data_IF_637658195919
#
_entry.id   IF_637658195919
#
_cell.length_a   1.000
_cell.length_b   1.000
_cell.length_c   1.000
_cell.angle_alpha   90.00
_cell.angle_beta   90.00
_cell.angle_gamma   90.00
#
_symmetry.space_group_name_H-M   'P 1'
#
loop_
_entity.id
_entity.type
_entity.pdbx_description
1 polymer ?
#
# COMPACT_ATOMS: atom_id res chain seq x y z
N UNK A 1 -29.97 -5.17 22.71
CA UNK A 1 -30.58 -3.81 22.06
C UNK A 1 -29.67 -3.56 21.08
N UNK A 2 -29.34 -3.05 19.44
CA UNK A 2 -29.09 -3.42 18.66
C UNK A 2 -28.60 -2.02 19.16
N UNK A 3 -26.82 -1.41 18.62
CA UNK A 3 -26.32 0.03 18.87
C UNK A 3 -26.21 0.34 17.34
N UNK A 4 -27.02 1.47 17.38
CA UNK A 4 -26.92 1.71 15.94
C UNK A 4 -25.47 2.46 15.24
N UNK A 5 -25.00 1.66 14.25
CA UNK A 5 -23.80 2.26 13.68
C UNK A 5 -23.70 3.77 13.79
N UNK A 6 -21.85 4.19 14.58
CA UNK A 6 -21.56 5.46 14.16
C UNK A 6 -21.94 6.17 13.01
N UNK A 7 -22.09 7.71 12.69
CA UNK A 7 -21.82 8.40 11.80
C UNK A 7 -21.08 7.83 10.67
N UNK A 8 -19.69 7.53 11.01
CA UNK A 8 -18.51 7.25 10.51
C UNK A 8 -18.34 5.87 9.62
N UNK A 9 -18.93 4.99 10.65
CA UNK A 9 -19.36 3.56 9.87
C UNK A 9 -20.24 3.79 8.86
N UNK A 10 -21.38 4.31 8.99
CA UNK A 10 -22.28 4.78 7.80
C UNK A 10 -21.36 5.29 6.34
N UNK A 11 -20.66 6.11 6.63
CA UNK A 11 -20.33 6.98 5.55
C UNK A 11 -19.56 5.97 4.94
N UNK A 12 -18.29 5.40 5.62
CA UNK A 12 -17.04 4.27 4.77
C UNK A 12 -17.91 3.53 4.39
N UNK A 13 -19.19 2.48 5.06
CA UNK A 13 -19.75 1.57 4.15
C UNK A 13 -20.57 2.06 2.88
N UNK A 14 -20.69 3.30 3.00
CA UNK A 14 -21.21 4.36 1.61
C UNK A 14 -20.39 4.51 0.74
N UNK A 15 -19.05 4.65 1.07
CA UNK A 15 -17.61 5.08 0.50
C UNK A 15 -17.50 3.62 -0.40
N UNK A 16 -17.80 2.54 -0.02
CA UNK A 16 -17.34 1.28 0.00
C UNK A 16 -18.28 0.95 -1.26
N UNK A 17 -19.09 1.12 -0.71
CA UNK A 17 -20.44 0.16 -1.92
C UNK A 17 -20.20 1.15 -2.95
N UNK A 18 -20.03 2.40 -3.01
CA UNK A 18 -19.82 3.25 -3.99
C UNK A 18 -18.65 2.77 -5.39
N UNK A 19 -17.25 2.30 -4.44
CA UNK A 19 -16.41 2.03 -5.11
C UNK A 19 -16.12 0.43 -5.45
N UNK A 20 -16.96 -0.26 -4.58
CA UNK A 20 -17.64 -1.79 -5.35
C UNK A 20 -18.25 -2.05 -6.26
N UNK A 21 -19.38 -0.74 -6.11
CA UNK A 21 -20.30 -0.89 -7.62
C UNK A 21 -19.94 -0.41 -8.96
N UNK A 22 -18.46 -0.01 -9.24
CA UNK A 22 -17.72 0.10 -10.56
C UNK A 22 -17.10 -1.17 -10.35
N UNK A 23 -16.90 -2.42 -9.42
CA UNK A 23 -16.20 -3.73 -9.88
C UNK A 23 -17.02 -4.40 -10.76
N UNK A 24 -16.32 -4.99 -11.97
CA UNK A 24 -16.30 -6.08 -13.00
C UNK A 24 -17.46 -7.22 -12.19
N UNK A 25 -16.17 -7.79 -10.55
CA UNK A 25 -17.11 -8.99 -9.84
C UNK A 25 -18.01 -8.63 -9.02
N UNK A 26 -18.61 -7.13 -8.53
CA UNK A 26 -20.00 -6.79 -8.04
C UNK A 26 -20.62 -7.81 -7.33
N UNK A 27 -21.19 -8.59 -8.35
CA UNK A 27 -22.03 -9.48 -8.14
C UNK A 27 -21.44 -10.70 -6.87
N UNK A 28 -19.97 -10.88 -7.12
CA UNK A 28 -19.50 -11.85 -6.18
C UNK A 28 -18.81 -11.29 -4.72
N UNK A 29 -19.21 -10.15 -4.48
CA UNK A 29 -18.94 -9.17 -3.34
C UNK A 29 -20.22 -9.49 -2.52
N UNK A 30 -19.68 -10.07 -1.20
CA UNK A 30 -20.56 -10.42 -0.33
C UNK A 30 -20.85 -9.04 0.48
N UNK A 31 -22.15 -8.42 1.04
CA UNK A 31 -22.23 -7.17 2.00
C UNK A 31 -21.39 -7.27 3.16
N UNK A 32 -20.42 -8.30 3.59
CA UNK A 32 -19.60 -8.46 4.61
C UNK A 32 -18.66 -7.70 4.60
N UNK A 33 -18.34 -7.64 3.19
CA UNK A 33 -16.92 -6.86 2.08
C UNK A 33 -16.99 -5.62 2.68
N UNK A 34 -18.01 -4.99 2.53
CA UNK A 34 -18.40 -3.30 2.51
C UNK A 34 -17.34 -2.98 3.83
N UNK A 35 -17.47 -4.06 4.94
CA UNK A 35 -16.70 -3.45 6.02
C UNK A 35 -15.27 -3.85 6.32
N UNK A 36 -14.83 -4.56 5.06
CA UNK A 36 -13.04 -4.75 4.63
C UNK A 36 -12.65 -4.17 3.90
N UNK A 37 -13.51 -3.02 3.64
CA UNK A 37 -12.61 -2.20 2.54
C UNK A 37 -11.80 -1.65 3.56
N UNK A 38 -9.91 -1.44 3.38
CA UNK A 38 -9.52 0.01 3.42
C UNK A 38 -9.63 1.52 3.34
N UNK A 39 -9.44 1.73 4.64
CA UNK A 39 -9.50 3.43 4.41
C UNK A 39 -8.35 4.28 3.04
N UNK A 40 -7.81 3.26 3.15
CA UNK A 40 -6.47 3.74 1.34
C UNK A 40 -7.50 3.86 0.51
N UNK A 41 -7.87 3.06 0.19
CA UNK A 41 -8.21 2.25 -0.64
C UNK A 41 -9.78 3.20 -1.28
N UNK A 42 -10.50 4.45 -0.68
CA UNK A 42 -11.46 4.80 -0.64
C UNK A 42 -10.80 6.38 -0.51
N UNK A 43 -9.64 6.68 -0.78
CA UNK A 43 -8.32 7.55 -0.84
C UNK A 43 -8.50 8.09 -2.65
N UNK A 44 -7.77 9.42 -2.78
CA UNK A 44 -7.90 9.75 -4.02
C UNK A 44 -6.84 8.86 -4.52
N UNK A 45 -6.98 8.89 -5.60
CA UNK A 45 -5.57 7.49 -6.64
C UNK A 45 -3.87 8.29 -6.74
N UNK A 46 -3.54 9.84 -6.32
CA UNK A 46 -2.57 10.24 -6.07
C UNK A 46 -1.71 9.54 -5.02
N UNK A 47 -2.89 9.57 -4.06
CA UNK A 47 -2.69 9.19 -2.44
C UNK A 47 -2.35 7.65 -1.89
N UNK A 48 -3.57 6.99 -2.90
CA UNK A 48 -3.23 5.52 -3.49
C UNK A 48 -1.77 5.20 -3.35
N UNK A 49 -0.99 5.91 -4.81
CA UNK A 49 -0.13 5.72 -5.80
C UNK A 49 1.05 6.08 -4.31
N UNK A 50 1.10 7.30 -3.60
CA UNK A 50 2.17 7.79 -2.74
C UNK A 50 2.35 6.50 -1.53
N UNK A 51 1.14 6.45 -1.33
CA UNK A 51 0.87 4.95 -0.15
C UNK A 51 1.73 3.87 -0.94
N UNK A 52 1.33 3.43 -1.87
CA UNK A 52 2.19 2.50 -2.47
C UNK A 52 3.62 2.56 -2.89
N UNK A 53 4.03 3.41 -3.45
CA UNK A 53 5.56 3.93 -3.72
C UNK A 53 6.36 4.19 -1.81
N UNK A 54 5.66 4.40 -0.96
CA UNK A 54 5.82 3.85 0.89
C UNK A 54 5.91 2.78 0.97
N UNK A 55 4.91 2.16 0.87
CA UNK A 55 5.13 0.61 0.97
C UNK A 55 5.93 0.48 0.56
N UNK A 56 6.12 0.22 -0.46
CA UNK A 56 7.44 -0.26 -1.87
C UNK A 56 8.72 -0.07 -1.20
N UNK A 57 9.00 1.04 -0.69
CA UNK A 57 10.16 1.71 -0.26
C UNK A 57 10.34 0.56 1.12
N UNK A 58 9.43 0.77 2.06
CA UNK A 58 9.53 0.13 3.21
C UNK A 58 9.83 -1.35 2.96
N UNK A 59 9.61 -1.91 2.03
CA UNK A 59 9.57 -3.54 1.62
C UNK A 59 10.93 -3.49 1.29
N UNK A 60 11.48 -2.36 0.61
CA UNK A 60 12.87 -2.47 0.17
C UNK A 60 13.76 -1.98 1.27
N UNK A 61 13.50 -1.67 2.56
CA UNK A 61 14.49 -1.23 3.19
C UNK A 61 15.40 -1.72 3.75
N UNK A 62 15.62 -2.44 3.18
CA UNK A 62 17.06 -3.74 3.91
C UNK A 62 18.08 -3.50 2.89
N UNK A 63 17.39 -3.27 1.21
CA UNK A 63 18.52 -3.25 0.36
C UNK A 63 18.26 -1.74 -0.31
N UNK A 64 18.25 -0.93 0.28
CA UNK A 64 18.00 0.61 0.53
C UNK A 64 18.95 1.04 1.38
N UNK A 65 19.13 0.75 2.75
CA UNK A 65 19.83 1.01 3.71
C UNK A 65 21.60 0.17 3.25
N UNK A 66 21.51 -0.63 2.32
CA UNK A 66 22.78 -1.04 1.53
C UNK A 66 22.90 -0.35 0.23
N UNK A 67 22.02 0.45 -0.12
CA UNK A 67 22.20 1.48 -1.39
C UNK A 67 23.29 2.04 -1.20
N UNK A 68 24.25 1.80 -2.16
CA UNK A 68 25.46 2.80 -2.78
C UNK A 68 25.51 3.77 -3.27
N UNK A 69 24.27 4.44 -4.18
CA UNK A 69 23.97 4.99 -5.03
C UNK A 69 23.23 6.17 -4.35
N UNK A 70 23.82 7.28 -3.86
CA UNK A 70 23.22 8.44 -3.03
C UNK A 70 22.12 8.73 -4.56
N UNK A 71 22.12 8.77 -5.48
CA UNK A 71 21.00 9.43 -6.21
C UNK A 71 19.93 8.93 -6.25
N UNK A 72 19.64 7.29 -5.80
CA UNK A 72 18.26 6.78 -5.88
C UNK A 72 17.89 7.19 -4.19
N UNK A 73 18.42 7.27 -3.27
CA UNK A 73 18.48 7.76 -2.05
C UNK A 73 17.79 9.56 -2.04
N UNK A 74 18.20 10.04 -2.35
CA UNK A 74 18.49 12.00 -2.85
C UNK A 74 16.84 11.86 -3.84
N UNK A 75 16.18 10.79 -4.36
CA UNK A 75 14.86 10.79 -5.50
C UNK A 75 13.94 10.42 -4.67
N UNK A 76 14.13 9.42 -4.03
CA UNK A 76 13.43 8.77 -2.95
C UNK A 76 12.80 10.24 -2.25
N UNK A 77 13.62 10.72 -1.15
CA UNK A 77 13.64 11.54 -0.41
C UNK A 77 13.16 13.09 -0.76
N UNK A 78 13.12 13.17 -2.19
CA UNK A 78 12.11 14.29 -2.99
C UNK A 78 11.14 14.03 -3.54
N UNK A 79 10.88 12.76 -3.44
CA UNK A 79 9.45 12.54 -3.67
C UNK A 79 8.78 12.09 -2.11
N UNK A 80 9.06 11.43 -1.09
CA UNK A 80 8.57 11.12 -0.02
C UNK A 80 8.65 12.30 1.04
N UNK A 81 9.96 12.90 1.17
CA UNK A 81 10.36 13.90 2.24
C UNK A 81 11.26 12.90 3.07
N UNK A 82 12.23 13.49 3.74
CA UNK A 82 13.22 13.50 4.95
C UNK A 82 12.59 12.72 5.96
N UNK A 83 11.41 12.76 6.52
CA UNK A 83 11.24 12.68 7.69
C UNK A 83 10.74 11.30 7.48
N UNK A 84 9.60 11.17 6.37
CA UNK A 84 8.79 10.17 5.87
C UNK A 84 9.90 8.50 5.58
N UNK A 85 11.40 8.96 4.78
CA UNK A 85 12.23 8.13 4.33
C UNK A 85 13.04 7.68 5.75
N UNK A 86 13.48 8.33 6.49
CA UNK A 86 13.99 8.01 7.89
C UNK A 86 12.99 7.09 8.40
N UNK A 87 11.89 7.65 8.33
CA UNK A 87 11.07 6.38 8.98
C UNK A 87 10.44 5.45 8.42
N UNK A 88 10.49 5.37 7.25
CA UNK A 88 10.55 4.09 6.38
C UNK A 88 12.07 2.90 6.50
N UNK A 89 13.21 3.79 6.21
CA UNK A 89 14.15 2.80 6.04
C UNK A 89 14.90 2.61 7.74
N UNK A 90 14.89 3.81 8.58
CA UNK A 90 15.34 3.82 9.78
C UNK A 90 15.52 2.63 11.09
N UNK A 91 14.36 2.18 10.41
CA UNK A 91 14.22 0.47 11.61
C UNK A 91 14.12 -1.13 11.10
N UNK A 92 14.69 -1.31 11.89
CA UNK A 92 15.38 -2.88 11.44
C UNK A 92 14.01 -4.00 12.06
N UNK A 93 13.20 -3.91 11.05
CA UNK A 93 12.37 -5.00 11.00
C UNK A 93 12.79 -6.09 10.30
N UNK A 94 13.18 -7.09 11.32
CA UNK A 94 14.12 -8.72 10.82
C UNK A 94 13.20 -9.31 9.64
N UNK A 95 11.36 -8.90 9.77
CA UNK A 95 10.80 -10.16 9.44
C UNK A 95 10.22 -9.42 8.35
N UNK A 96 10.63 -8.04 7.89
CA UNK A 96 10.25 -7.76 6.42
C UNK A 96 11.10 -8.09 5.32
N UNK A 97 12.49 -8.65 5.49
CA UNK A 97 12.77 -8.84 4.43
C UNK A 97 13.04 -10.51 3.88
N UNK A 98 12.16 -11.12 4.46
CA UNK A 98 12.35 -13.06 3.97
C UNK A 98 11.40 -12.95 2.55
N UNK A 99 12.80 -12.54 1.48
CA UNK A 99 12.02 -12.98 -0.08
C UNK A 99 11.96 -12.07 -1.18
N UNK A 100 12.27 -11.25 -0.93
CA UNK A 100 12.57 -10.05 -1.70
C UNK A 100 13.47 -9.75 -2.60
N UNK A 101 13.58 -9.71 -3.58
CA UNK A 101 14.62 -9.80 -4.83
C UNK A 101 15.41 -8.33 -4.31
N UNK A 102 16.80 -8.33 -4.31
CA UNK A 102 17.47 -7.24 -4.37
C UNK A 102 16.95 -6.22 -5.50
N UNK A 103 16.98 -4.99 -4.70
CA UNK A 103 17.18 -3.88 -5.65
C UNK A 103 18.44 -3.46 -6.74
N UNK A 104 18.41 -4.19 -7.52
CA UNK A 104 19.08 -3.85 -8.76
C UNK A 104 19.49 -2.72 -9.21
N UNK A 105 20.45 -1.66 -8.72
CA UNK A 105 20.28 -0.17 -8.89
C UNK A 105 20.53 0.48 -10.61
N UNK A 106 21.00 -0.74 -10.92
CA UNK A 106 20.88 -0.30 -12.58
C UNK A 106 19.54 -0.67 -13.50
N UNK A 107 18.41 -0.97 -12.61
CA UNK A 107 16.99 -0.89 -13.51
C UNK A 107 16.49 0.93 -13.64
N UNK A 108 16.10 0.99 -14.52
CA UNK A 108 16.30 2.54 -15.36
C UNK A 108 14.63 3.27 -14.52
N UNK A 109 13.78 1.87 -13.97
CA UNK A 109 12.72 2.52 -13.28
C UNK A 109 12.41 1.77 -12.03
N UNK A 110 13.43 2.86 -10.77
CA UNK A 110 13.07 2.65 -9.51
C UNK A 110 11.70 2.86 -9.53
N UNK A 111 11.42 3.63 -9.80
CA UNK A 111 10.16 4.30 -9.53
C UNK A 111 8.78 3.26 -9.67
N UNK A 112 8.70 2.87 -11.11
CA UNK A 112 7.69 1.74 -11.20
C UNK A 112 8.35 0.61 -10.65
N UNK A 113 9.25 -0.11 -9.82
CA UNK A 113 9.23 -1.43 -9.07
C UNK A 113 8.92 -0.98 -8.10
N UNK A 114 9.00 0.00 -7.55
CA UNK A 114 8.58 0.21 -5.78
C UNK A 114 7.12 0.51 -5.97
N UNK A 115 6.80 1.34 -6.84
CA UNK A 115 5.01 1.30 -7.38
C UNK A 115 4.28 -0.15 -7.33
N UNK A 116 5.02 -0.75 -8.13
CA UNK A 116 5.20 -2.31 -8.16
C UNK A 116 4.45 -3.30 -7.02
N UNK A 117 5.52 -3.04 -6.33
CA UNK A 117 6.21 -4.00 -5.39
C UNK A 117 4.99 -3.29 -4.53
N UNK A 118 4.72 -1.99 -4.03
CA UNK A 118 3.73 -1.66 -2.94
C UNK A 118 2.67 -1.51 -3.44
N UNK A 119 2.25 -2.09 -4.57
CA UNK A 119 0.44 -2.26 -4.92
C UNK A 119 0.48 -3.92 -4.29
N UNK A 120 1.73 -4.80 -4.30
CA UNK A 120 0.91 -5.89 -4.05
C UNK A 120 0.85 -5.87 -2.95
N UNK A 121 2.06 -5.29 -2.12
CA UNK A 121 1.76 -5.37 -0.85
C UNK A 121 0.20 -4.44 0.15
N UNK A 122 0.18 -3.46 -0.59
CA UNK A 122 -1.33 -3.04 -0.38
C UNK A 122 -2.23 -4.04 -0.50
N UNK A 123 -2.57 -4.74 -1.67
CA UNK A 123 -3.33 -5.83 -1.63
C UNK A 123 -3.17 -7.11 -1.06
N UNK A 124 -1.82 -7.62 -0.84
CA UNK A 124 -1.81 -8.45 0.16
C UNK A 124 -2.29 -8.02 1.38
N UNK A 125 -2.45 -6.54 2.33
CA UNK A 125 -2.41 -6.84 3.15
C UNK A 125 -4.38 -6.80 3.57
N UNK A 126 -5.16 -6.84 2.05
CA UNK A 126 -6.53 -7.00 2.25
C UNK A 126 -6.74 -8.47 2.39
N UNK A 127 -7.57 -9.45 3.39
CA UNK A 127 -7.65 -10.44 3.93
C UNK A 127 -8.87 -11.18 2.79
N UNK A 128 -9.51 -10.44 2.54
CA UNK A 128 -10.41 -11.42 1.70
C UNK A 128 -10.41 -11.44 -0.02
N UNK A 129 -10.06 -12.37 -0.59
CA UNK A 129 -9.46 -12.57 -1.87
C UNK A 129 -10.31 -11.88 -2.88
N UNK A 130 -11.48 -11.74 -2.86
CA UNK A 130 -12.74 -11.77 -4.00
C UNK A 130 -12.30 -9.89 -3.43
N UNK A 131 -12.45 -9.13 -2.69
CA UNK A 131 -11.95 -7.94 -2.81
C UNK A 131 -10.98 -7.69 -2.51
N UNK A 132 -9.91 -8.34 -2.56
CA UNK A 132 -8.68 -8.62 -3.04
C UNK A 132 -8.34 -8.12 -4.87
N UNK A 133 -8.87 -8.81 -5.30
CA UNK A 133 -9.00 -9.11 -6.78
C UNK A 133 -10.17 -7.60 -7.42
N UNK A 134 -11.19 -7.16 -6.29
CA UNK A 134 -12.28 -6.36 -7.27
C UNK A 134 -11.48 -4.92 -7.11
N UNK A 135 -10.03 -4.84 -5.58
CA UNK A 135 -9.42 -3.37 -5.62
C UNK A 135 -8.91 -3.48 -6.95
N UNK A 136 -7.83 -4.40 -6.80
CA UNK A 136 -6.72 -4.97 -8.27
C UNK A 136 -7.62 -3.92 -9.53
N UNK A 137 -8.70 -4.46 -9.97
CA UNK A 137 -9.36 -4.31 -10.84
C UNK A 137 -9.19 -2.76 -11.40
N UNK A 138 -10.23 -2.60 -10.06
CA UNK A 138 -10.70 -0.85 -9.63
C UNK A 138 -9.47 0.36 -9.71
N UNK A 139 -8.40 -0.05 -8.97
CA UNK A 139 -7.07 0.17 -8.48
C UNK A 139 -6.02 0.37 -9.69
N UNK A 140 -6.22 -0.89 -10.42
CA UNK A 140 -4.79 -0.75 -11.27
C UNK A 140 -5.05 -1.92 -12.12
N UNK A 141 -5.61 -1.62 -13.11
CA UNK A 141 -6.36 -2.21 -14.07
C UNK A 141 -5.36 -3.22 -15.72
N UNK A 142 -4.13 -2.02 -15.32
CA UNK A 142 -3.50 -2.89 -16.14
C UNK A 142 -2.07 -3.50 -15.19
N UNK A 143 -2.29 -3.84 -14.00
CA UNK A 143 -1.57 -4.21 -13.33
C UNK A 143 -1.97 -5.87 -13.40
N UNK A 144 -0.85 -6.59 -13.75
CA UNK A 144 -1.07 -7.84 -14.57
C UNK A 144 -1.32 -9.14 -13.65
N UNK A 145 -1.66 -10.22 -14.00
CA UNK A 145 -2.28 -11.31 -13.06
C UNK A 145 -0.95 -11.49 -12.44
N UNK A 146 -1.30 -11.70 -11.05
CA UNK A 146 -0.18 -12.03 -10.12
C UNK A 146 -0.13 -10.83 -8.81
N UNK A 147 -0.69 -11.53 -7.52
CA UNK A 147 0.35 -11.05 -6.79
C UNK A 147 1.07 -11.98 -6.12
N UNK A 148 2.40 -11.87 -5.49
CA UNK A 148 2.95 -12.07 -5.16
C UNK A 148 2.46 -12.76 -3.83
N UNK A 149 3.26 -14.20 -3.40
CA UNK A 149 2.28 -14.92 -2.44
C UNK A 149 3.15 -14.34 -0.83
N UNK A 150 2.35 -13.26 -1.26
CA UNK A 150 2.64 -12.09 0.43
C UNK A 150 2.14 -12.21 1.68
N UNK A 151 2.67 -12.82 2.54
CA UNK A 151 1.51 -13.15 4.15
C UNK A 151 0.79 -11.99 4.24
N UNK A 152 -0.19 -12.16 4.91
CA UNK A 152 -1.26 -11.20 4.59
C UNK A 152 -1.10 -9.94 6.64
N UNK A 153 -0.23 -10.68 7.14
CA UNK A 153 0.05 -10.18 8.47
C UNK A 153 1.12 -9.04 8.48
N UNK A 154 2.26 -9.30 7.54
CA UNK A 154 3.14 -8.71 7.30
C UNK A 154 3.20 -7.88 6.04
N UNK A 155 2.08 -8.26 5.57
CA UNK A 155 1.65 -6.67 4.42
C UNK A 155 0.75 -5.80 5.53
N UNK A 156 -0.04 -6.03 5.98
CA UNK A 156 -0.44 -5.07 7.21
C UNK A 156 0.49 -4.45 7.75
N UNK A 157 1.59 -4.89 8.66
CA UNK A 157 2.28 -4.29 8.96
C UNK A 157 3.25 -3.23 8.30
N UNK A 158 3.32 -3.56 6.74
CA UNK A 158 4.40 -2.55 5.75
C UNK A 158 3.40 -1.21 5.69
N UNK A 159 2.00 -1.66 5.04
CA UNK A 159 1.03 -0.53 5.11
C UNK A 159 0.97 0.15 6.17
N UNK A 160 0.76 -0.26 7.40
CA UNK A 160 0.45 1.01 8.36
C UNK A 160 2.18 1.44 8.61
N UNK A 161 3.00 0.62 8.55
CA UNK A 161 4.60 1.92 8.73
C UNK A 161 4.56 3.15 7.76
N UNK A 162 4.16 2.62 6.17
CA UNK A 162 4.29 3.23 4.81
C UNK A 162 2.99 4.69 5.50
N UNK A 163 2.48 4.41 5.97
CA UNK A 163 0.77 4.95 6.56
C UNK A 163 1.61 6.57 7.42
N UNK A 164 1.98 5.54 8.27
CA UNK A 164 2.55 6.19 9.39
C UNK A 164 4.22 7.51 8.91
N UNK A 165 4.57 6.96 8.34
CA UNK A 165 5.53 7.81 7.53
C UNK A 165 5.15 8.66 6.33
N UNK A 166 4.02 8.68 6.37
CA UNK A 166 3.62 9.58 5.19
C UNK A 166 3.05 10.82 5.99
N UNK A 167 2.23 10.39 6.99
CA UNK A 167 1.35 11.39 8.28
C UNK A 167 2.80 12.27 8.83
N UNK A 168 4.09 11.79 8.95
CA UNK A 168 5.21 12.84 9.49
C UNK A 168 5.50 13.71 8.39
N UNK A 169 5.46 13.70 6.99
CA UNK A 169 5.57 14.63 6.38
C UNK A 169 4.37 15.81 6.37
N UNK A 170 3.34 15.58 6.85
CA UNK A 170 2.22 16.52 7.04
C UNK A 170 2.41 17.15 7.69
N UNK A 171 3.01 16.73 9.40
CA UNK A 171 3.38 17.85 10.29
C UNK A 171 4.36 18.77 9.75
N UNK A 172 5.59 18.13 8.93
CA UNK A 172 6.80 19.00 8.38
C UNK A 172 6.50 19.99 7.60
N UNK A 173 5.51 20.19 6.78
CA UNK A 173 5.51 20.72 5.39
C UNK A 173 4.32 22.34 5.88
#
# INVERSE_FOLDING_TARGET
MNATPSADHRRHRTQAARLLAMSPRRRDIAWRDLALVPDWALGERTAVNRLAVAAGVRAHAAALRRCIDGRVLKHLCAQLGEPAMDALIGHDDADAATGMETLDPIEHDIDARLLATGRDWLLASVESPVLRESLRELLWPDAGPGLRALNAKSAARVVEAARAALELKEIAA
#
